data_IF_515259221634
#
_entry.id   IF_515259221634
#
_cell.length_a   1.000
_cell.length_b   1.000
_cell.length_c   1.000
_cell.angle_alpha   90.00
_cell.angle_beta   90.00
_cell.angle_gamma   90.00
#
_symmetry.space_group_name_H-M   'P 1'
#
loop_
_entity.id
_entity.type
_entity.pdbx_description
1 polymer ?
#
# COMPACT_ATOMS: atom_id res chain seq x y z
N UNK A 1 -11.65 -28.17 5.33
CA UNK A 1 -10.68 -27.58 5.57
C UNK A 1 -10.50 -26.13 4.28
N UNK A 2 -10.61 -26.19 3.23
CA UNK A 2 -10.71 -24.98 2.51
C UNK A 2 -11.64 -23.99 3.14
N UNK A 3 -13.21 -24.34 3.06
CA UNK A 3 -13.61 -23.30 4.22
C UNK A 3 -13.42 -22.77 5.54
N UNK A 4 -12.90 -23.81 6.37
CA UNK A 4 -12.39 -23.01 7.46
C UNK A 4 -11.10 -22.50 7.42
N UNK A 5 -10.18 -22.48 6.50
CA UNK A 5 -8.78 -21.88 6.21
C UNK A 5 -9.99 -20.13 5.92
N UNK A 6 -10.42 -20.29 5.05
CA UNK A 6 -11.58 -18.87 4.73
C UNK A 6 -11.98 -18.70 5.95
N UNK A 7 -12.60 -19.09 6.63
CA UNK A 7 -13.05 -18.19 7.87
C UNK A 7 -11.70 -17.53 8.49
N UNK A 8 -10.73 -18.57 9.23
CA UNK A 8 -9.68 -17.58 9.63
C UNK A 8 -8.86 -16.88 9.23
N UNK A 9 -8.36 -17.03 7.68
CA UNK A 9 -7.91 -15.69 6.69
C UNK A 9 -8.96 -14.37 7.54
N UNK A 10 -10.44 -14.48 6.91
CA UNK A 10 -10.87 -13.28 6.54
C UNK A 10 -11.07 -12.78 8.45
N UNK A 11 -11.28 -13.59 9.66
CA UNK A 11 -10.83 -13.32 11.01
C UNK A 11 -9.31 -12.24 10.97
N UNK A 12 -8.35 -12.99 10.73
CA UNK A 12 -7.23 -12.36 10.60
C UNK A 12 -7.05 -10.98 10.05
N UNK A 13 -7.60 -11.05 8.57
CA UNK A 13 -7.56 -9.92 8.18
C UNK A 13 -8.74 -8.81 8.63
N UNK A 14 -9.17 -8.98 9.17
CA UNK A 14 -10.44 -8.04 9.69
C UNK A 14 -10.16 -7.43 10.87
N UNK A 15 -9.60 -8.60 12.15
CA UNK A 15 -9.05 -7.95 13.45
C UNK A 15 -7.54 -7.34 12.95
N UNK A 16 -6.43 -7.51 12.04
CA UNK A 16 -5.71 -6.98 11.74
C UNK A 16 -6.10 -5.59 11.31
N UNK A 17 -7.05 -5.04 10.42
CA UNK A 17 -7.58 -4.10 9.53
C UNK A 17 -8.19 -3.10 10.84
N UNK A 18 -8.77 -3.79 11.58
CA UNK A 18 -9.38 -3.24 12.55
C UNK A 18 -7.91 -2.18 13.80
N UNK A 19 -7.28 -3.14 14.24
CA UNK A 19 -6.66 -3.07 15.21
C UNK A 19 -5.08 -1.23 14.23
N UNK A 20 -5.50 -2.06 13.04
CA UNK A 20 -4.46 -0.66 12.28
C UNK A 20 -5.06 0.67 12.21
N UNK A 21 -6.76 0.40 11.78
CA UNK A 21 -7.90 1.75 11.99
C UNK A 21 -7.51 2.36 13.28
N UNK A 22 -7.78 1.16 14.63
CA UNK A 22 -7.74 2.07 15.87
C UNK A 22 -6.13 3.13 16.15
N UNK A 23 -5.03 2.02 15.84
CA UNK A 23 -3.94 2.81 15.59
C UNK A 23 -3.38 3.94 14.88
N UNK A 24 -4.14 3.81 13.40
CA UNK A 24 -4.25 4.67 12.76
C UNK A 24 -4.79 6.26 13.64
N UNK A 25 -5.96 5.63 13.93
CA UNK A 25 -7.10 7.06 14.45
C UNK A 25 -5.83 7.86 15.91
N UNK A 26 -5.15 7.03 16.33
CA UNK A 26 -4.68 7.00 17.79
C UNK A 26 -3.27 8.16 17.39
N UNK A 27 -2.38 7.87 16.31
CA UNK A 27 -1.33 8.23 15.05
C UNK A 27 -1.84 9.96 14.44
N UNK A 28 -3.49 9.28 14.13
CA UNK A 28 -3.51 10.84 13.46
C UNK A 28 -3.94 11.83 14.82
N UNK A 29 -4.39 11.80 15.92
CA UNK A 29 -4.32 12.41 17.12
C UNK A 29 -3.51 13.07 17.70
N UNK A 30 -2.14 12.06 17.97
CA UNK A 30 -0.90 12.20 18.52
C UNK A 30 -0.08 13.23 17.49
N UNK A 31 0.11 13.00 16.19
CA UNK A 31 0.56 13.91 15.35
C UNK A 31 -0.25 14.38 14.18
N UNK A 32 -0.32 15.44 14.37
CA UNK A 32 -0.94 16.47 13.11
C UNK A 32 -0.07 16.88 12.24
N UNK A 33 0.79 17.29 12.28
CA UNK A 33 1.84 17.87 11.69
C UNK A 33 2.69 17.07 10.60
N UNK A 34 2.83 17.22 9.35
CA UNK A 34 4.26 16.49 8.63
C UNK A 34 5.00 15.82 9.67
N UNK A 35 5.77 14.35 9.37
CA UNK A 35 6.73 14.01 10.52
C UNK A 35 7.63 13.68 9.08
N UNK A 36 9.06 13.47 9.60
CA UNK A 36 10.29 13.04 8.41
C UNK A 36 10.53 13.87 7.24
N UNK A 37 10.24 13.02 6.29
CA UNK A 37 10.06 13.58 5.07
C UNK A 37 8.70 13.67 4.39
N UNK A 38 7.35 13.39 4.95
CA UNK A 38 6.44 14.11 4.74
C UNK A 38 6.00 15.37 4.43
N UNK A 39 7.49 16.07 5.45
CA UNK A 39 7.03 17.94 4.79
C UNK A 39 7.81 18.20 3.45
N UNK A 40 8.28 17.06 2.57
CA UNK A 40 8.13 17.15 1.06
C UNK A 40 7.07 16.91 0.50
N UNK A 41 6.77 15.40 0.69
CA UNK A 41 6.12 14.51 0.38
C UNK A 41 4.37 14.74 0.64
N UNK A 42 4.00 15.61 1.95
CA UNK A 42 2.41 16.05 1.69
C UNK A 42 1.82 17.26 1.17
N UNK A 43 3.08 18.56 1.03
CA UNK A 43 2.45 19.32 0.40
C UNK A 43 2.71 18.95 -1.42
N UNK A 44 3.49 17.70 -1.81
CA UNK A 44 3.76 18.24 -2.93
C UNK A 44 2.12 17.04 -3.33
N UNK A 45 1.71 16.08 -2.91
CA UNK A 45 0.48 15.54 -3.38
C UNK A 45 -0.62 16.67 -3.29
N UNK A 46 -0.15 17.88 -2.11
CA UNK A 46 -1.58 18.48 -2.63
C UNK A 46 -1.68 19.73 -3.14
N UNK A 47 -0.32 19.65 -4.08
CA UNK A 47 -0.30 20.42 -5.12
C UNK A 47 -0.84 19.50 -6.08
N UNK A 48 -0.52 18.57 -6.47
CA UNK A 48 -1.18 17.47 -7.76
C UNK A 48 -2.83 17.43 -7.13
N UNK A 49 -3.33 17.51 -5.76
CA UNK A 49 -4.84 17.31 -5.63
C UNK A 49 -5.43 19.07 -6.23
N UNK A 50 -4.78 19.95 -5.98
CA UNK A 50 -5.24 21.13 -6.77
C UNK A 50 -4.86 21.22 -8.64
N UNK A 51 -4.42 20.06 -8.83
CA UNK A 51 -4.28 19.86 -10.53
C UNK A 51 -2.84 20.61 -10.96
N UNK A 52 -2.06 20.92 -9.66
CA UNK A 52 -0.67 21.19 -10.32
C UNK A 52 0.57 20.71 -10.23
N UNK A 53 0.46 19.53 -11.64
CA UNK A 53 1.26 18.82 -11.84
C UNK A 53 2.76 19.16 -12.99
N UNK A 54 2.97 20.48 -12.78
CA UNK A 54 4.30 20.59 -13.42
C UNK A 54 5.68 20.60 -12.89
N UNK A 55 6.48 19.82 -13.43
CA UNK A 55 8.17 19.55 -13.24
C UNK A 55 8.44 20.76 -12.55
N UNK A 56 8.20 21.82 -12.98
CA UNK A 56 8.80 23.00 -11.89
C UNK A 56 8.42 23.31 -11.13
N UNK A 57 7.03 22.67 -10.49
CA UNK A 57 6.82 22.93 -9.17
C UNK A 57 7.49 21.55 -8.15
N UNK A 58 8.06 20.41 -8.79
CA UNK A 58 8.31 19.44 -7.89
C UNK A 58 9.66 19.81 -6.91
N UNK A 59 9.71 19.20 -5.49
CA UNK A 59 10.49 19.89 -4.36
C UNK A 59 11.81 19.30 -4.94
N UNK A 60 12.89 19.72 -4.85
CA UNK A 60 14.06 19.08 -5.10
C UNK A 60 14.60 17.93 -3.97
N UNK A 61 13.97 18.05 -2.69
CA UNK A 61 14.45 17.10 -1.74
C UNK A 61 13.42 15.75 -1.72
N UNK A 62 12.60 15.89 -3.19
CA UNK A 62 11.78 14.41 -3.36
C UNK A 62 13.24 13.64 -4.35
N UNK A 63 13.55 12.40 -3.67
CA UNK A 63 14.22 11.46 -4.55
C UNK A 63 13.59 10.60 -5.29
N UNK A 64 12.53 10.57 -5.01
CA UNK A 64 11.29 9.30 -5.22
C UNK A 64 10.69 9.76 -6.98
N UNK A 65 9.78 8.94 -7.31
CA UNK A 65 8.91 9.04 -8.67
C UNK A 65 7.61 9.33 -8.49
N UNK A 66 6.54 10.03 -9.36
CA UNK A 66 5.57 10.49 -9.09
C UNK A 66 4.75 9.57 -8.47
N UNK A 67 4.86 8.16 -8.21
CA UNK A 67 3.88 7.49 -8.36
C UNK A 67 2.88 7.18 -7.13
N UNK A 68 3.37 7.79 -5.73
CA UNK A 68 2.44 7.75 -4.68
C UNK A 68 1.49 9.12 -4.91
N UNK A 69 1.87 9.66 -5.14
CA UNK A 69 1.07 11.37 -5.36
C UNK A 69 0.22 11.27 -6.65
N UNK A 70 0.48 10.65 -8.14
CA UNK A 70 -0.41 10.54 -8.54
C UNK A 70 -1.65 8.99 -8.07
N UNK A 71 -1.12 8.03 -7.69
CA UNK A 71 -2.02 7.31 -7.31
C UNK A 71 -2.73 7.64 -6.32
N UNK A 72 -2.31 8.49 -4.92
CA UNK A 72 -3.07 9.14 -4.00
C UNK A 72 -3.80 10.07 -4.47
N UNK A 73 -4.23 10.82 -5.56
CA UNK A 73 -4.92 11.93 -6.02
C UNK A 73 -5.93 11.29 -6.73
N UNK A 74 -6.10 9.93 -7.42
CA UNK A 74 -6.56 9.75 -8.39
C UNK A 74 -7.43 8.51 -7.18
N UNK A 75 -7.18 8.23 -6.35
CA UNK A 75 -8.02 7.43 -5.17
C UNK A 75 -8.70 8.46 -4.47
N UNK A 76 -8.39 9.31 -3.96
CA UNK A 76 -8.99 10.50 -3.38
C UNK A 76 -10.35 11.43 -3.93
N UNK A 77 -9.42 11.87 -4.90
CA UNK A 77 -10.54 12.44 -5.64
C UNK A 77 -11.52 12.25 -5.78
N UNK A 78 -12.64 10.67 -6.48
CA UNK A 78 -13.25 10.43 -6.80
C UNK A 78 -14.30 10.30 -5.52
N UNK A 79 -13.63 10.69 -4.18
CA UNK A 79 -14.48 10.19 -3.17
C UNK A 79 -15.14 11.91 -3.06
N UNK A 80 -14.86 12.92 -3.21
CA UNK A 80 -15.17 14.16 -3.69
C UNK A 80 -16.40 14.11 -4.62
N UNK A 81 -16.43 13.49 -5.54
CA UNK A 81 -17.98 13.31 -6.46
C UNK A 81 -18.71 12.33 -5.93
N UNK A 82 -18.13 11.04 -5.45
CA UNK A 82 -19.20 10.06 -4.92
C UNK A 82 -20.02 10.50 -3.64
N UNK A 83 -18.90 11.05 -2.58
CA UNK A 83 -19.35 11.43 -0.87
C UNK A 83 -19.82 12.81 -1.06
N UNK A 84 -19.71 13.89 -2.04
CA UNK A 84 -19.51 14.83 -2.23
C UNK A 84 -18.75 15.84 -0.60
N UNK A 85 -17.42 15.43 -0.40
CA UNK A 85 -16.88 15.77 0.25
C UNK A 85 -16.05 17.02 -0.62
N UNK A 86 -15.90 17.60 0.08
CA UNK A 86 -14.55 19.22 0.27
C UNK A 86 -13.19 19.07 -0.04
N UNK A 87 -12.75 19.39 -1.09
CA UNK A 87 -10.90 19.31 -1.15
C UNK A 87 -10.35 18.91 -0.26
N UNK A 88 -10.76 20.16 0.60
CA UNK A 88 -9.92 20.42 1.93
C UNK A 88 -9.94 19.36 2.73
N UNK A 89 -11.13 18.33 2.49
CA UNK A 89 -11.51 17.34 3.42
C UNK A 89 -10.44 15.79 2.84
N UNK A 90 -10.63 15.95 1.55
CA UNK A 90 -9.92 14.49 0.35
C UNK A 90 -8.81 14.66 0.49
N UNK A 91 -8.07 15.95 0.71
CA UNK A 91 -6.61 16.36 0.10
C UNK A 91 -5.76 16.52 1.23
N UNK A 92 -6.58 16.28 2.99
CA UNK A 92 -6.21 16.21 4.46
C UNK A 92 -4.71 15.18 4.58
N UNK A 93 -4.36 15.54 5.42
CA UNK A 93 -3.16 15.17 5.71
C UNK A 93 -3.47 13.77 5.82
N UNK A 94 -4.69 13.65 6.95
CA UNK A 94 -5.23 12.07 7.33
C UNK A 94 -5.84 11.40 6.17
N UNK A 95 -6.66 11.87 5.04
CA UNK A 95 -6.71 11.49 3.87
C UNK A 95 -5.44 10.67 3.31
N UNK A 96 -4.37 11.49 3.18
CA UNK A 96 -3.23 10.99 2.45
C UNK A 96 -2.76 10.06 2.67
N UNK A 97 -2.53 10.05 4.06
CA UNK A 97 -1.77 8.90 4.84
C UNK A 97 -2.54 7.44 5.07
N UNK A 98 -4.48 7.65 4.92
CA UNK A 98 -5.09 6.70 5.15
C UNK A 98 -4.90 5.93 3.71
N UNK A 99 -4.39 6.55 2.85
CA UNK A 99 -4.42 5.92 1.37
C UNK A 99 -3.10 4.45 1.59
N UNK A 100 -2.21 5.06 2.42
CA UNK A 100 -1.17 4.10 2.62
C UNK A 100 -1.92 3.21 3.97
N UNK A 101 -2.62 2.86 4.67
CA UNK A 101 -3.34 1.81 5.31
C UNK A 101 -4.16 1.05 4.45
N UNK A 102 -4.41 1.73 2.80
CA UNK A 102 -5.59 0.91 1.93
C UNK A 102 -4.63 -0.13 1.64
N UNK A 103 -3.11 0.36 1.17
CA UNK A 103 -1.86 -0.58 0.96
C UNK A 103 -1.63 -1.60 1.98
N UNK A 104 -1.87 -1.07 2.63
CA UNK A 104 -1.81 -2.90 3.85
C UNK A 104 -2.31 -3.67 4.00
N UNK A 105 -3.60 -3.65 3.86
CA UNK A 105 -4.58 -4.30 3.58
C UNK A 105 -4.54 -4.91 2.34
N UNK A 106 -4.22 -4.54 1.35
CA UNK A 106 -3.83 -5.20 -0.23
C UNK A 106 -2.48 -6.15 -0.05
N UNK A 107 -1.85 -5.41 1.21
CA UNK A 107 -0.61 -6.19 1.07
C UNK A 107 -0.38 -7.52 1.68
N UNK A 108 -1.39 -7.27 2.91
CA UNK A 108 -1.94 -8.70 3.41
C UNK A 108 -2.68 -9.55 2.94
N UNK A 109 -3.64 -8.86 2.30
CA UNK A 109 -4.41 -10.53 1.27
C UNK A 109 -3.54 -10.81 -0.07
N UNK A 110 -2.48 -10.00 -1.04
CA UNK A 110 -1.54 -10.87 -1.67
C UNK A 110 -0.29 -11.57 -1.06
N UNK A 111 0.00 -11.18 0.14
CA UNK A 111 1.08 -12.04 0.99
C UNK A 111 0.47 -13.18 0.88
N UNK A 112 -1.33 -13.52 1.43
CA UNK A 112 -1.76 -14.93 1.36
C UNK A 112 -1.88 -15.34 0.26
N UNK A 113 -2.29 -14.50 -0.83
CA UNK A 113 -2.42 -15.81 -2.10
C UNK A 113 -1.07 -15.93 -2.31
N UNK A 114 0.25 -15.09 -2.53
CA UNK A 114 1.55 -15.88 -2.60
C UNK A 114 2.15 -16.92 -2.15
N UNK A 115 1.72 -16.76 -0.59
CA UNK A 115 2.10 -18.34 0.21
C UNK A 115 1.05 -18.98 -0.09
N UNK A 116 -0.29 -19.14 -0.65
CA UNK A 116 -0.96 -19.69 -1.44
C UNK A 116 -0.63 -20.49 -2.70
N UNK A 117 0.28 -19.74 -3.38
CA UNK A 117 0.54 -20.13 -4.67
C UNK A 117 2.36 -20.74 -4.52
N UNK A 118 3.21 -20.37 -3.99
CA UNK A 118 4.22 -20.44 -3.56
C UNK A 118 4.72 -21.77 -3.06
N UNK A 119 3.44 -22.23 -1.75
CA UNK A 119 3.61 -23.93 -0.98
C UNK A 119 2.12 -24.36 -1.03
N UNK A 120 2.41 -25.24 -2.05
CA UNK A 120 1.09 -25.96 -2.53
C UNK A 120 1.19 -26.57 -1.16
N UNK A 121 -0.26 -27.39 -0.80
CA UNK A 121 -0.51 -27.87 -0.02
C UNK A 121 -0.15 -29.53 0.40
N UNK A 122 0.59 -29.37 -0.30
CA UNK A 122 1.44 -31.16 0.07
C UNK A 122 2.81 -30.65 0.55
N UNK A 123 3.44 -29.77 0.88
CA UNK A 123 4.36 -29.35 1.69
C UNK A 123 3.73 -28.69 2.93
N UNK A 124 3.49 -29.85 3.88
CA UNK A 124 3.05 -29.65 5.21
C UNK A 124 2.91 -28.41 6.08
N UNK A 125 2.63 -26.96 5.54
CA UNK A 125 2.33 -25.77 6.25
C UNK A 125 0.84 -25.96 6.53
N UNK A 126 0.41 -25.96 7.78
CA UNK A 126 -0.90 -26.25 8.54
C UNK A 126 -1.59 -24.34 7.53
N UNK A 127 -3.06 -24.66 7.65
CA UNK A 127 -3.57 -23.21 7.02
C UNK A 127 -3.14 -22.19 8.05
N UNK A 128 -3.38 -22.40 9.26
CA UNK A 128 -2.82 -21.63 10.58
C UNK A 128 -1.34 -20.94 10.16
N UNK A 129 -0.36 -22.02 9.68
CA UNK A 129 0.87 -21.56 9.71
C UNK A 129 1.34 -20.59 8.54
N UNK A 130 0.52 -20.49 7.62
CA UNK A 130 0.12 -19.54 6.52
C UNK A 130 -0.38 -18.69 7.25
N UNK A 131 -1.84 -18.30 7.47
CA UNK A 131 -1.88 -16.94 8.38
C UNK A 131 -1.49 -16.08 8.71
N UNK A 132 -0.21 -16.97 10.17
CA UNK A 132 0.50 -16.58 11.01
C UNK A 132 1.35 -15.82 10.49
N UNK A 133 2.27 -16.68 9.00
CA UNK A 133 3.28 -16.19 8.49
C UNK A 133 2.89 -14.97 7.56
N UNK A 134 1.79 -14.73 7.15
CA UNK A 134 0.97 -13.92 6.31
C UNK A 134 1.08 -12.30 7.58
N UNK A 135 0.32 -12.72 8.84
CA UNK A 135 0.18 -11.31 9.62
C UNK A 135 1.73 -11.26 10.33
N UNK A 136 2.98 -12.16 10.55
CA UNK A 136 4.13 -12.02 10.98
C UNK A 136 4.67 -10.65 9.63
N UNK A 137 4.82 -10.99 8.35
CA UNK A 137 5.04 -10.39 7.27
C UNK A 137 4.44 -9.45 7.69
N UNK A 138 3.25 -8.60 7.39
CA UNK A 138 2.31 -7.65 7.13
C UNK A 138 2.15 -6.52 8.39
N UNK A 139 2.59 -7.13 9.55
CA UNK A 139 3.23 -6.36 11.02
C UNK A 139 4.57 -6.18 11.11
N UNK A 140 5.25 -6.77 10.03
CA UNK A 140 6.97 -6.08 10.22
C UNK A 140 6.95 -4.91 10.57
N UNK A 141 7.85 -4.91 11.93
CA UNK A 141 7.83 -3.40 12.33
C UNK A 141 8.39 -2.41 11.24
N UNK A 142 9.14 -2.54 10.32
CA UNK A 142 9.70 -1.80 9.16
C UNK A 142 9.03 -1.18 8.70
N UNK A 143 7.62 -2.02 7.94
CA UNK A 143 6.99 -2.08 7.04
C UNK A 143 5.48 -1.08 7.64
N UNK A 144 5.86 -1.95 9.35
CA UNK A 144 4.18 -1.44 9.45
C UNK A 144 4.18 -0.29 10.28
N UNK A 145 5.39 0.22 10.69
CA UNK A 145 5.38 1.85 10.84
C UNK A 145 4.80 2.94 10.17
N UNK A 146 5.43 2.32 8.23
CA UNK A 146 5.02 3.47 7.55
C UNK A 146 3.57 3.05 6.84
N UNK A 147 2.94 2.43 7.12
CA UNK A 147 1.30 2.29 7.00
C UNK A 147 1.07 3.11 7.33
N UNK A 148 1.13 3.93 8.65
CA UNK A 148 0.56 5.15 9.19
C UNK A 148 0.84 6.60 8.88
N UNK A 149 2.34 6.76 7.88
CA UNK A 149 2.82 8.20 7.16
C UNK A 149 2.70 7.86 5.81
N UNK A 150 2.27 9.25 5.10
CA UNK A 150 2.74 9.16 3.77
C UNK A 150 3.81 8.80 3.01
N UNK A 151 3.99 7.63 3.06
CA UNK A 151 5.28 7.13 2.54
C UNK A 151 5.48 6.23 1.29
N UNK A 152 6.30 6.53 0.35
CA UNK A 152 5.94 5.38 -0.66
C UNK A 152 6.03 3.64 -1.14
N UNK A 153 6.27 3.25 0.77
CA UNK A 153 6.83 2.02 0.90
C UNK A 153 5.88 0.88 1.03
N UNK A 154 4.69 1.36 1.53
CA UNK A 154 3.58 0.51 1.44
C UNK A 154 2.75 0.03 -0.10
N UNK A 155 3.24 1.39 -0.38
CA UNK A 155 2.40 0.82 -1.91
C UNK A 155 3.49 0.26 -3.29
N UNK A 156 4.81 0.83 -2.62
CA UNK A 156 5.71 0.13 -3.04
C UNK A 156 5.91 -1.52 -3.12
N UNK A 157 5.55 -1.98 -1.94
CA UNK A 157 5.35 -3.38 -1.85
C UNK A 157 3.93 -3.59 -2.46
N UNK A 158 3.05 -3.12 -2.54
CA UNK A 158 1.94 -3.90 -2.74
C UNK A 158 1.87 -4.06 -4.53
N UNK A 159 2.51 -2.95 -5.02
CA UNK A 159 2.52 -3.31 -6.46
C UNK A 159 3.49 -4.15 -6.67
N UNK A 160 4.47 -4.40 -6.17
CA UNK A 160 5.74 -5.08 -6.42
C UNK A 160 5.14 -6.86 -6.13
N UNK A 161 4.29 -7.15 -4.86
CA UNK A 161 3.67 -7.95 -4.78
C UNK A 161 2.55 -8.57 -5.60
N UNK A 162 2.11 -7.86 -6.24
CA UNK A 162 0.81 -8.25 -7.31
C UNK A 162 1.72 -8.35 -8.46
N UNK A 163 2.30 -7.78 -9.51
CA UNK A 163 3.60 -8.15 -10.19
C UNK A 163 4.07 -9.15 -10.58
N UNK A 164 4.40 -9.55 -9.03
CA UNK A 164 5.21 -11.09 -9.13
C UNK A 164 4.32 -11.79 -8.87
N UNK A 165 3.14 -11.82 -8.28
CA UNK A 165 1.93 -12.74 -8.06
C UNK A 165 1.58 -13.27 -9.67
N UNK A 166 1.20 -11.94 -10.41
CA UNK A 166 0.63 -11.95 -11.77
C UNK A 166 2.03 -12.78 -12.81
N UNK A 167 3.04 -12.56 -12.39
CA UNK A 167 3.83 -13.25 -12.58
C UNK A 167 4.03 -15.08 -13.06
N UNK A 168 3.39 -15.07 -11.21
CA UNK A 168 3.64 -16.57 -10.77
C UNK A 168 2.05 -17.42 -11.72
N UNK A 169 0.94 -16.68 -12.04
CA UNK A 169 0.07 -16.95 -12.56
C UNK A 169 0.53 -17.22 -14.29
N UNK A 170 1.84 -16.50 -14.78
CA UNK A 170 1.75 -16.62 -16.06
C UNK A 170 1.13 -15.52 -16.96
N UNK A 171 0.80 -14.43 -16.32
CA UNK A 171 0.11 -13.01 -16.56
C UNK A 171 1.34 -12.26 -16.91
N UNK A 172 2.26 -12.39 -17.70
CA UNK A 172 3.32 -11.26 -17.66
C UNK A 172 3.01 -9.59 -18.15
N UNK A 173 2.15 -9.70 -19.15
CA UNK A 173 1.38 -8.55 -19.76
C UNK A 173 1.05 -7.63 -18.15
N UNK A 174 -0.18 -8.07 -17.49
CA UNK A 174 -0.24 -7.52 -16.50
C UNK A 174 0.69 -7.38 -15.13
N UNK A 175 1.87 -8.51 -15.18
CA UNK A 175 2.97 -8.08 -14.19
C UNK A 175 3.83 -7.37 -14.58
N UNK A 176 4.14 -6.72 -15.33
CA UNK A 176 4.80 -5.70 -16.72
C UNK A 176 4.24 -4.37 -15.69
N UNK A 177 2.96 -4.02 -15.89
CA UNK A 177 2.39 -2.80 -15.68
C UNK A 177 2.25 -2.84 -14.05
N UNK A 178 1.90 -3.45 -13.43
CA UNK A 178 1.98 -3.41 -12.10
C UNK A 178 2.93 -3.29 -11.55
N UNK A 179 4.57 -4.03 -12.26
CA UNK A 179 5.79 -3.49 -11.87
C UNK A 179 6.20 -2.45 -12.32
N UNK A 180 5.78 -1.60 -13.48
CA UNK A 180 6.43 0.00 -13.58
C UNK A 180 5.63 0.37 -12.63
N UNK A 181 4.01 0.30 -12.45
CA UNK A 181 3.37 1.00 -11.01
C UNK A 181 4.55 0.82 -9.97
N UNK A 182 5.32 0.05 -9.65
CA UNK A 182 5.93 -0.52 -8.53
C UNK A 182 7.37 0.66 -8.70
N UNK A 183 7.41 0.94 -9.66
CA UNK A 183 8.68 1.52 -10.39
C UNK A 183 8.54 2.94 -10.39
N UNK A 184 7.24 3.35 -10.57
CA UNK A 184 6.71 4.66 -10.22
C UNK A 184 7.07 5.06 -8.33
N UNK A 185 6.84 4.28 -7.75
CA UNK A 185 7.05 4.55 -6.68
C UNK A 185 8.21 4.64 -5.89
N UNK A 186 8.62 3.72 -6.33
CA UNK A 186 10.64 3.47 -6.05
C UNK A 186 11.27 3.36 -7.25
N UNK A 187 12.29 3.86 -7.42
CA UNK A 187 13.46 3.44 -8.62
C UNK A 187 14.18 2.19 -8.30
N UNK A 188 14.17 1.76 -7.10
CA UNK A 188 14.78 0.66 -6.57
C UNK A 188 14.05 -0.50 -7.06
N UNK A 189 12.99 -0.80 -7.02
CA UNK A 189 11.53 -1.62 -7.76
C UNK A 189 11.98 -1.78 -8.79
N UNK A 190 12.78 -1.76 -9.87
CA UNK A 190 13.22 -2.03 -10.65
C UNK A 190 13.97 -3.41 -10.82
N UNK A 191 14.20 -3.69 -9.86
CA UNK A 191 15.45 -4.73 -9.98
C UNK A 191 14.65 -6.27 -9.86
N UNK A 192 13.19 -5.84 -9.51
CA UNK A 192 11.98 -6.92 -9.09
C UNK A 192 11.53 -7.41 -10.28
N UNK A 193 11.77 -6.62 -11.95
CA UNK A 193 11.12 -7.06 -12.77
C UNK A 193 11.79 -8.00 -13.30
N UNK A 194 13.45 -8.10 -12.33
CA UNK A 194 13.98 -9.42 -13.57
C UNK A 194 13.64 -10.89 -12.93
N UNK A 195 13.03 -10.52 -12.12
CA UNK A 195 12.33 -11.89 -11.30
C UNK A 195 10.94 -12.48 -11.67
N UNK A 196 10.59 -11.59 -12.84
CA UNK A 196 9.45 -12.14 -13.31
C UNK A 196 9.61 -12.32 -15.27
#
# INVERSE_FOLDING_TARGET
>A
MAQLEGYYFSAALSCTFLVSCLLFSAFSRALREPYMDEIFHLPQAQRYCEGHFSLSQWDPMITTLPGLYLLSVGVVKPASWIFGWSEHVVCSIGMLRFVNLLFSVGNFYLLYLLFRKVQPRHKAASSVQRILSTLTLAVFPTLYFFNFLYYTEAGSMFFTLFAYLMCLYGNHKTSALLGFCGFMFRQTNIIWAVFC
#
